data_IF_615658690304
#
_entry.id   IF_615658690304
#
_cell.length_a   1.000
_cell.length_b   1.000
_cell.length_c   1.000
_cell.angle_alpha   90.00
_cell.angle_beta   90.00
_cell.angle_gamma   90.00
#
_symmetry.space_group_name_H-M   'P 1'
#
loop_
_entity.id
_entity.type
_entity.pdbx_description
1 polymer ?
#
# COMPACT_ATOMS: atom_id res chain seq x y z
N UNK A 1 12.28 -53.95 50.34
CA UNK A 1 11.50 -53.95 48.98
C UNK A 1 11.37 -52.78 48.37
N UNK A 2 12.10 -51.47 48.22
CA UNK A 2 11.47 -50.34 48.20
C UNK A 2 12.38 -49.48 46.75
N UNK A 3 13.66 -50.23 46.51
CA UNK A 3 14.29 -49.63 45.24
C UNK A 3 13.73 -49.48 43.91
N UNK A 4 12.42 -50.58 43.62
CA UNK A 4 12.29 -50.78 41.82
C UNK A 4 10.62 -49.57 42.38
N UNK A 5 10.36 -49.47 43.29
CA UNK A 5 9.45 -47.88 43.05
C UNK A 5 10.01 -46.40 42.99
N UNK A 6 10.67 -46.25 43.40
CA UNK A 6 11.49 -44.72 43.40
C UNK A 6 12.42 -44.70 41.80
N UNK A 7 12.58 -45.86 41.41
CA UNK A 7 13.26 -45.59 39.82
C UNK A 7 11.95 -45.50 39.00
N UNK A 8 10.77 -46.12 39.30
CA UNK A 8 9.34 -46.24 38.26
C UNK A 8 8.76 -44.27 38.51
N UNK A 9 9.25 -44.04 39.30
CA UNK A 9 8.54 -42.66 39.71
C UNK A 9 9.29 -41.68 38.71
N UNK A 10 10.46 -41.50 39.31
CA UNK A 10 11.64 -41.26 38.25
C UNK A 10 11.49 -40.65 36.41
N UNK A 11 11.77 -42.16 36.61
CA UNK A 11 11.00 -42.39 34.55
C UNK A 11 10.05 -41.71 34.36
N UNK A 12 8.78 -41.98 35.43
CA UNK A 12 7.65 -41.71 34.64
C UNK A 12 7.71 -39.74 34.75
N UNK A 13 8.30 -39.28 35.79
CA UNK A 13 8.37 -37.77 36.00
C UNK A 13 9.36 -37.12 34.85
N UNK A 14 10.38 -37.95 34.40
CA UNK A 14 11.43 -37.63 33.03
C UNK A 14 10.25 -37.58 31.90
N UNK A 15 9.75 -38.63 31.49
CA UNK A 15 8.80 -38.69 30.66
C UNK A 15 7.45 -37.69 30.68
N UNK A 16 6.70 -37.38 31.74
CA UNK A 16 5.90 -36.23 32.10
C UNK A 16 6.63 -34.99 31.47
N UNK A 17 7.83 -34.87 31.82
CA UNK A 17 8.85 -33.77 31.86
C UNK A 17 8.84 -33.19 29.97
N UNK A 18 9.49 -34.26 29.49
CA UNK A 18 9.80 -34.40 28.28
C UNK A 18 8.35 -34.54 27.41
N UNK A 19 6.99 -34.68 27.63
CA UNK A 19 5.71 -34.74 26.74
C UNK A 19 5.24 -33.02 27.12
N UNK A 20 5.45 -32.74 28.44
CA UNK A 20 5.24 -31.10 28.46
C UNK A 20 6.53 -30.38 27.64
N UNK A 21 7.19 -30.73 27.36
CA UNK A 21 8.30 -30.05 26.59
C UNK A 21 7.48 -29.87 24.78
N UNK A 22 7.89 -31.35 24.57
CA UNK A 22 6.81 -31.56 23.24
C UNK A 22 5.78 -30.95 22.94
N UNK A 23 4.92 -30.96 23.97
CA UNK A 23 3.54 -29.97 23.71
C UNK A 23 3.35 -28.49 23.84
N UNK A 24 4.65 -28.46 25.02
CA UNK A 24 4.77 -26.45 25.18
C UNK A 24 5.95 -26.28 24.00
N UNK A 25 6.69 -26.82 23.08
CA UNK A 25 6.90 -26.87 21.65
C UNK A 25 6.51 -26.94 20.35
N UNK A 26 5.08 -27.75 20.55
CA UNK A 26 4.38 -27.47 19.12
C UNK A 26 3.59 -26.83 19.42
N UNK A 27 3.02 -26.15 20.53
CA UNK A 27 2.11 -25.12 20.66
C UNK A 27 2.92 -23.37 20.11
N UNK A 28 3.93 -23.43 20.66
CA UNK A 28 5.15 -22.01 20.70
C UNK A 28 5.19 -22.24 18.76
N UNK A 29 5.53 -23.15 17.91
CA UNK A 29 5.22 -23.67 17.07
C UNK A 29 4.39 -22.78 15.66
N UNK A 30 3.03 -24.02 16.28
CA UNK A 30 1.52 -23.35 15.80
C UNK A 30 1.51 -21.96 16.21
N UNK A 31 1.57 -20.73 17.41
CA UNK A 31 1.52 -19.99 17.18
C UNK A 31 2.40 -18.97 16.54
N UNK A 32 3.51 -19.55 16.26
CA UNK A 32 4.51 -18.75 14.96
C UNK A 32 4.06 -19.30 13.65
N UNK A 33 3.61 -19.75 13.34
CA UNK A 33 3.11 -20.16 12.32
C UNK A 33 1.50 -19.39 11.67
N UNK A 34 1.14 -19.38 12.75
CA UNK A 34 -0.17 -18.61 12.72
C UNK A 34 0.00 -17.47 12.20
N UNK A 35 0.93 -16.57 13.43
CA UNK A 35 1.68 -15.45 13.06
C UNK A 35 1.90 -14.73 12.13
N UNK A 36 2.96 -16.00 11.60
CA UNK A 36 3.63 -15.85 9.76
C UNK A 36 2.61 -15.66 8.98
N UNK A 37 1.27 -16.74 9.06
CA UNK A 37 0.71 -16.56 8.09
C UNK A 37 -0.50 -15.63 8.06
N UNK A 38 -0.53 -14.77 9.05
CA UNK A 38 -1.54 -13.45 9.06
C UNK A 38 -0.69 -12.71 8.70
N UNK A 39 0.78 -12.02 8.92
CA UNK A 39 1.77 -11.01 8.12
C UNK A 39 1.49 -11.20 6.98
N UNK A 40 1.91 -12.99 6.34
CA UNK A 40 1.89 -12.98 4.95
C UNK A 40 0.37 -12.35 4.10
N UNK A 41 -0.63 -12.91 4.73
CA UNK A 41 -1.83 -12.61 4.11
C UNK A 41 -2.30 -10.89 4.42
N UNK A 42 -1.56 -10.11 4.68
CA UNK A 42 -1.34 -9.08 5.12
C UNK A 42 -0.54 -8.02 4.35
N UNK A 43 0.70 -8.92 3.88
CA UNK A 43 1.34 -8.47 3.12
C UNK A 43 1.07 -8.75 1.25
N UNK A 44 0.33 -9.54 1.55
CA UNK A 44 -0.46 -9.44 -0.11
C UNK A 44 -1.78 -8.84 -0.46
N UNK A 45 -2.20 -8.41 0.42
CA UNK A 45 -3.47 -7.56 0.64
C UNK A 45 -2.33 -6.30 0.10
N UNK A 46 -1.67 -6.05 0.81
CA UNK A 46 -1.08 -4.58 0.67
C UNK A 46 -0.48 -4.28 -1.00
N UNK A 47 0.02 -5.62 -1.25
CA UNK A 47 0.65 -5.77 -2.80
C UNK A 47 -0.45 -5.76 -3.52
N UNK A 48 -1.70 -6.28 -3.30
CA UNK A 48 -2.85 -6.07 -4.53
C UNK A 48 -3.96 -4.57 -4.92
N UNK A 49 -3.21 -3.95 -3.28
CA UNK A 49 -3.89 -2.62 -3.13
C UNK A 49 -3.19 -1.50 -3.68
N UNK A 50 -1.70 -1.98 -3.53
CA UNK A 50 -0.75 -0.98 -3.94
C UNK A 50 -0.80 -0.89 -5.52
N UNK A 51 -0.86 -2.42 -6.32
CA UNK A 51 -1.09 -2.59 -7.77
C UNK A 51 -2.33 -2.10 -8.46
N UNK A 52 -3.23 -2.06 -7.66
CA UNK A 52 -4.60 -1.52 -8.15
C UNK A 52 -4.55 0.27 -8.24
N UNK A 53 -4.25 0.54 -6.97
CA UNK A 53 -3.59 1.98 -6.99
C UNK A 53 -2.56 2.70 -7.98
N UNK A 54 -1.44 1.88 -8.39
CA UNK A 54 -0.50 2.18 -9.34
C UNK A 54 -1.03 2.17 -10.78
N UNK A 55 -2.07 0.99 -11.12
CA UNK A 55 -3.01 1.25 -12.62
C UNK A 55 -4.14 1.84 -12.56
N UNK A 56 -4.25 2.97 -11.27
CA UNK A 56 -5.43 3.51 -11.28
C UNK A 56 -4.74 5.00 -11.68
N UNK A 57 -3.58 5.28 -11.14
CA UNK A 57 -2.63 6.32 -11.38
C UNK A 57 -2.22 6.89 -12.44
N UNK A 58 -1.87 5.49 -12.78
CA UNK A 58 -0.83 5.38 -14.67
C UNK A 58 -1.98 5.79 -15.58
N UNK A 59 -3.24 5.05 -15.30
CA UNK A 59 -4.36 5.35 -16.39
C UNK A 59 -5.00 6.70 -16.25
N UNK A 60 -5.26 7.38 -15.33
CA UNK A 60 -5.74 8.63 -14.60
C UNK A 60 -4.83 9.45 -14.90
N UNK A 61 -3.38 9.65 -14.75
CA UNK A 61 -2.19 10.51 -14.80
C UNK A 61 -2.27 10.11 -16.97
N UNK A 62 -2.52 9.28 -17.54
CA UNK A 62 -2.27 9.23 -18.70
C UNK A 62 -3.21 9.59 -19.30
N UNK A 63 -4.44 9.95 -19.03
CA UNK A 63 -5.58 10.54 -19.43
C UNK A 63 -6.24 11.87 -19.24
N UNK A 64 -5.25 12.37 -18.15
CA UNK A 64 -5.28 13.48 -17.67
C UNK A 64 -4.55 14.64 -18.78
N UNK A 65 -5.31 16.04 -18.70
CA UNK A 65 -4.26 17.33 -19.54
C UNK A 65 -3.54 17.98 -18.66
N UNK A 66 -3.53 17.73 -17.61
CA UNK A 66 -3.06 18.53 -15.93
C UNK A 66 -3.26 17.52 -15.50
N UNK A 67 -1.80 17.78 -14.20
CA UNK A 67 -1.24 17.27 -13.56
C UNK A 67 -0.59 18.36 -12.32
N UNK A 68 -0.98 18.13 -10.88
CA UNK A 68 -0.79 19.18 -10.33
C UNK A 68 -0.84 18.06 -8.91
N UNK A 69 0.45 18.56 -8.36
CA UNK A 69 1.01 18.15 -6.81
C UNK A 69 1.44 19.19 -6.08
N UNK A 70 0.23 18.88 -4.83
CA UNK A 70 -0.32 19.79 -3.59
C UNK A 70 -0.05 19.10 -2.47
N UNK A 71 1.44 19.05 -2.08
CA UNK A 71 1.46 18.71 -0.73
C UNK A 71 1.80 17.07 -0.90
N UNK A 72 0.61 16.57 0.34
CA UNK A 72 0.50 14.82 -0.22
C UNK A 72 -1.22 15.05 -1.03
N UNK A 73 -1.08 15.64 -2.43
CA UNK A 73 -2.41 15.73 -2.88
C UNK A 73 -1.92 15.06 -4.30
N UNK A 74 -2.81 14.57 -5.25
CA UNK A 74 -2.09 14.91 -6.41
C UNK A 74 -3.65 15.29 -7.01
N UNK A 75 -3.36 15.87 -8.37
CA UNK A 75 -4.70 16.65 -8.64
C UNK A 75 -4.79 16.73 -10.07
N UNK A 76 -5.39 15.94 -10.80
CA UNK A 76 -5.44 15.26 -12.12
C UNK A 76 -7.08 16.34 -12.95
N UNK A 77 -6.38 17.33 -13.85
CA UNK A 77 -7.71 17.85 -14.85
C UNK A 77 -7.59 17.23 -15.70
N UNK A 78 -9.29 16.58 -16.69
CA UNK A 78 -9.84 16.54 -17.79
C UNK A 78 -10.12 17.69 -18.60
N UNK A 79 -10.01 17.83 -19.79
CA UNK A 79 -11.00 19.17 -20.15
C UNK A 79 -12.24 18.45 -21.08
N UNK A 80 -12.08 16.95 -21.04
CA UNK A 80 -13.41 16.24 -21.92
C UNK A 80 -14.39 15.96 -20.77
N UNK A 81 -14.08 16.30 -19.50
CA UNK A 81 -14.74 15.90 -18.63
C UNK A 81 -15.05 17.06 -17.19
N UNK A 82 -16.30 17.77 -17.36
CA UNK A 82 -16.07 18.45 -16.03
C UNK A 82 -15.79 17.78 -14.41
N UNK A 83 -14.95 17.14 -14.76
CA UNK A 83 -14.37 16.48 -13.58
C UNK A 83 -13.06 16.51 -13.24
N UNK A 84 -12.45 16.16 -11.96
CA UNK A 84 -11.31 16.64 -11.27
C UNK A 84 -11.38 14.91 -10.47
N UNK A 85 -10.36 14.32 -11.05
CA UNK A 85 -9.50 13.58 -9.74
C UNK A 85 -8.76 14.20 -8.83
N UNK A 86 -9.06 13.58 -7.40
CA UNK A 86 -7.88 14.08 -6.59
C UNK A 86 -7.22 12.68 -5.87
N UNK A 87 -6.32 12.77 -5.64
CA UNK A 87 -5.86 11.58 -4.72
C UNK A 87 -5.01 12.10 -3.50
N UNK A 88 -6.02 11.99 -3.03
CA UNK A 88 -5.22 12.35 -0.79
C UNK A 88 -4.27 11.34 -0.50
N UNK A 89 -3.11 11.38 -0.25
CA UNK A 89 -2.03 10.72 0.23
C UNK A 89 -1.92 11.20 1.94
N UNK A 90 -2.71 12.31 2.44
CA UNK A 90 -2.30 12.63 3.74
C UNK A 90 -3.66 13.00 4.64
N UNK A 91 -4.70 11.95 4.66
CA UNK A 91 -5.45 11.54 5.66
C UNK A 91 -4.78 9.88 5.68
N UNK A 92 -4.32 9.90 6.84
CA UNK A 92 -4.52 8.35 7.23
C UNK A 92 -6.38 8.16 7.62
N UNK A 93 -6.25 6.95 7.79
CA UNK A 93 -5.35 5.78 7.15
C UNK A 93 -5.30 4.98 6.00
N UNK A 94 -5.81 5.77 4.87
CA UNK A 94 -6.24 5.21 3.68
C UNK A 94 -6.32 6.01 2.93
N UNK A 95 -5.61 5.86 1.53
CA UNK A 95 -5.42 6.58 0.32
C UNK A 95 -7.07 6.47 -0.41
N UNK A 96 -7.06 8.38 -0.45
CA UNK A 96 -8.62 8.55 -0.91
C UNK A 96 -8.42 8.50 -2.47
N UNK A 97 -9.04 8.15 -3.21
CA UNK A 97 -9.17 8.66 -4.33
C UNK A 97 -10.71 9.00 -4.65
N UNK A 98 -10.93 10.89 -5.33
CA UNK A 98 -12.17 11.48 -5.37
C UNK A 98 -12.30 12.16 -6.65
N UNK A 99 -13.29 11.63 -7.02
CA UNK A 99 -13.75 11.88 -8.50
C UNK A 99 -14.66 13.14 -8.26
N UNK A 100 -13.90 14.51 -8.70
CA UNK A 100 -15.38 15.57 -8.39
C UNK A 100 -15.52 16.18 -9.38
N UNK A 101 -17.07 17.04 -9.15
CA UNK A 101 -17.37 17.78 -10.42
C UNK A 101 -16.86 19.32 -10.38
N UNK A 102 -16.30 20.11 -11.43
CA UNK A 102 -15.70 21.18 -11.97
C UNK A 102 -16.77 21.67 -11.99
N UNK A 103 -18.11 21.02 -12.51
CA UNK A 103 -19.57 22.13 -12.33
C UNK A 103 -20.09 22.62 -11.21
N UNK A 104 -19.78 24.04 -10.75
CA UNK A 104 -20.27 24.69 -9.94
C UNK A 104 -21.77 24.74 -9.37
N UNK A 105 -21.90 23.33 -8.91
CA UNK A 105 -23.42 22.91 -8.30
C UNK A 105 -22.98 23.05 -6.42
N UNK A 106 -23.70 23.49 -6.08
CA UNK A 106 -23.26 24.16 -4.87
C UNK A 106 -23.48 23.82 -3.69
N UNK A 107 -23.84 22.06 -3.50
CA UNK A 107 -24.44 21.18 -2.67
C UNK A 107 -24.03 19.86 -2.84
N UNK A 108 -22.75 18.94 -3.37
CA UNK A 108 -22.54 17.73 -3.83
C UNK A 108 -21.19 17.89 -5.19
N UNK A 109 -19.87 18.21 -4.76
CA UNK A 109 -18.91 18.45 -5.62
C UNK A 109 -18.13 17.07 -5.77
N UNK A 110 -19.12 16.27 -5.07
CA UNK A 110 -18.25 14.90 -4.89
C UNK A 110 -18.99 13.74 -5.97
N UNK A 111 -18.44 13.18 -6.94
CA UNK A 111 -19.01 12.28 -8.24
C UNK A 111 -18.86 10.32 -7.24
N UNK A 112 -17.55 10.46 -7.35
CA UNK A 112 -17.02 9.46 -6.35
C UNK A 112 -16.32 9.45 -5.30
N UNK A 113 -16.26 8.49 -5.31
CA UNK A 113 -14.99 8.26 -3.89
C UNK A 113 -14.60 6.75 -3.84
N UNK A 114 -13.42 6.17 -3.86
CA UNK A 114 -12.70 4.97 -3.41
C UNK A 114 -11.11 5.48 -2.64
N UNK A 115 -11.62 4.34 -1.54
CA UNK A 115 -10.11 4.01 -0.85
C UNK A 115 -9.23 2.69 -1.24
N UNK A 116 -7.97 3.02 -0.64
CA UNK A 116 -6.96 2.16 -0.86
C UNK A 116 -6.64 1.58 0.73
N UNK A 117 -6.79 0.28 0.96
CA UNK A 117 -6.64 -0.34 1.95
C UNK A 117 -5.03 -0.98 2.41
N UNK A 118 -4.36 0.57 2.61
CA UNK A 118 -2.50 0.46 2.13
C UNK A 118 -2.19 0.60 4.08
N UNK A 119 -1.57 -0.73 4.69
CA UNK A 119 -1.35 -0.05 5.61
C UNK A 119 -0.83 1.22 6.13
N UNK A 120 -1.42 1.62 7.56
CA UNK A 120 -1.48 3.23 7.73
C UNK A 120 0.04 3.37 8.32
N UNK A 121 0.81 2.21 8.68
CA UNK A 121 2.47 2.23 8.92
C UNK A 121 3.59 2.85 7.55
N UNK A 122 2.76 2.87 6.49
CA UNK A 122 3.50 2.82 5.22
C UNK A 122 3.75 4.49 4.96
N UNK A 123 4.83 4.31 4.26
CA UNK A 123 5.24 6.02 4.20
C UNK A 123 5.40 6.45 3.04
N UNK A 124 4.47 7.42 2.54
CA UNK A 124 4.56 7.88 0.84
C UNK A 124 5.45 9.18 0.69
N UNK A 125 5.97 9.26 -0.41
CA UNK A 125 6.29 10.62 -1.29
C UNK A 125 5.92 11.03 -2.60
N UNK A 126 5.51 11.65 -2.71
CA UNK A 126 4.86 12.19 -4.05
C UNK A 126 5.55 13.26 -4.30
N UNK A 127 5.88 13.00 -5.65
CA UNK A 127 6.72 14.30 -6.27
C UNK A 127 6.50 14.22 -7.66
N UNK A 128 6.19 15.82 -8.30
CA UNK A 128 6.27 15.53 -9.08
C UNK A 128 7.98 16.27 -10.38
N UNK A 129 8.28 14.99 -11.48
CA UNK A 129 9.15 15.44 -12.07
C UNK A 129 9.27 15.94 -13.62
N UNK A 130 9.49 17.26 -13.51
CA UNK A 130 9.85 17.52 -14.80
C UNK A 130 10.29 16.86 -15.41
N UNK A 131 9.68 16.21 -16.60
CA UNK A 131 10.87 15.57 -18.22
C UNK A 131 11.24 17.09 -19.13
N UNK A 132 12.19 17.99 -19.44
CA UNK A 132 12.94 18.95 -19.76
C UNK A 132 13.95 18.77 -20.64
N UNK A 133 13.85 19.04 -22.15
CA UNK A 133 14.67 20.04 -22.15
C UNK A 133 14.96 20.26 -23.94
N UNK A 134 14.87 19.07 -24.54
CA UNK A 134 15.96 19.19 -25.90
C UNK A 134 14.47 19.12 -27.01
N UNK A 135 13.44 19.44 -27.11
CA UNK A 135 12.07 19.43 -28.15
C UNK A 135 12.07 21.16 -27.86
N UNK A 136 12.65 22.24 -28.87
CA UNK A 136 12.10 23.15 -29.53
C UNK A 136 10.84 23.99 -29.65
N UNK A 137 9.59 22.88 -29.86
CA UNK A 137 8.44 23.08 -30.59
C UNK A 137 7.20 22.35 -29.74
N UNK A 138 7.23 21.74 -28.69
CA UNK A 138 6.12 21.81 -27.78
C UNK A 138 5.43 22.40 -26.70
N UNK A 139 4.35 22.87 -26.84
CA UNK A 139 4.00 23.82 -25.41
C UNK A 139 3.24 22.96 -24.40
N UNK A 140 4.18 21.94 -24.33
CA UNK A 140 3.50 21.00 -23.07
C UNK A 140 4.82 20.55 -22.11
N UNK A 141 5.37 20.88 -21.22
CA UNK A 141 6.07 20.25 -20.46
C UNK A 141 5.38 19.36 -20.20
N UNK A 142 6.04 17.90 -20.54
CA UNK A 142 5.51 16.79 -20.09
C UNK A 142 5.75 16.45 -18.26
N UNK A 143 4.88 16.41 -17.94
CA UNK A 143 5.63 15.97 -16.34
C UNK A 143 5.54 14.55 -15.65
N UNK A 144 6.46 13.75 -15.33
CA UNK A 144 6.24 12.55 -14.46
C UNK A 144 6.02 12.67 -12.86
N UNK A 145 4.91 11.83 -12.72
CA UNK A 145 4.13 11.64 -11.40
C UNK A 145 5.16 9.82 -10.92
N UNK A 146 5.82 10.65 -10.35
CA UNK A 146 6.59 9.75 -8.86
C UNK A 146 6.13 9.35 -7.79
N UNK A 147 5.30 8.41 -7.27
CA UNK A 147 4.76 8.24 -6.25
C UNK A 147 5.70 6.95 -5.45
N UNK A 148 6.04 6.93 -4.30
CA UNK A 148 7.18 6.29 -3.65
C UNK A 148 6.30 5.64 -2.53
N UNK A 149 6.13 4.34 -2.23
CA UNK A 149 5.55 4.14 -1.09
C UNK A 149 6.52 2.54 -0.54
N UNK A 150 6.93 3.32 0.88
CA UNK A 150 7.49 2.23 1.52
C UNK A 150 7.05 0.97 2.86
N UNK A 151 6.80 0.26 2.62
CA UNK A 151 5.88 -0.54 3.62
C UNK A 151 6.43 -0.97 4.62
N UNK A 152 5.97 -1.42 6.06
CA UNK A 152 6.59 -1.13 7.10
C UNK A 152 7.52 -2.37 7.01
N UNK A 153 7.22 -3.66 6.52
CA UNK A 153 7.58 -4.89 6.40
C UNK A 153 8.82 -4.53 5.53
N UNK A 154 9.02 -3.86 4.81
CA UNK A 154 10.01 -3.55 3.31
C UNK A 154 10.56 -2.08 3.44
N UNK A 155 10.93 -1.42 4.58
CA UNK A 155 10.81 0.22 4.78
C UNK A 155 12.10 0.08 3.55
N UNK A 156 13.45 -0.65 3.34
CA UNK A 156 14.52 -0.26 2.41
C UNK A 156 14.37 -0.87 1.20
N UNK A 157 12.76 -0.98 0.57
CA UNK A 157 12.99 -2.01 -0.78
C UNK A 157 11.29 -1.20 -1.03
N UNK A 158 11.45 0.17 -1.05
CA UNK A 158 9.97 0.77 -1.59
C UNK A 158 10.03 0.86 -3.15
N UNK A 159 8.68 0.83 -3.09
CA UNK A 159 7.82 0.41 -4.28
C UNK A 159 7.94 1.71 -4.94
N UNK A 160 8.81 2.24 -6.01
CA UNK A 160 8.37 3.51 -7.04
C UNK A 160 7.08 2.98 -7.95
N UNK A 161 5.94 4.06 -8.27
CA UNK A 161 4.71 4.12 -9.23
C UNK A 161 5.47 5.35 -10.09
N UNK A 162 5.38 5.00 -11.12
CA UNK A 162 5.84 6.33 -12.13
C UNK A 162 4.52 6.37 -13.29
N UNK A 163 4.14 7.64 -13.58
CA UNK A 163 2.85 7.62 -14.33
C UNK A 163 3.29 8.99 -15.14
N UNK A 164 3.21 8.93 -16.42
CA UNK A 164 3.25 10.32 -17.27
C UNK A 164 1.92 10.63 -18.05
N UNK A 165 1.54 11.55 -18.74
CA UNK A 165 0.88 12.04 -19.70
C UNK A 165 0.93 11.48 -20.46
N UNK A 166 -0.06 11.05 -21.18
CA UNK A 166 0.12 10.54 -22.91
C UNK A 166 0.58 11.88 -23.80
N UNK A 167 1.47 11.88 -23.88
CA UNK A 167 2.12 12.98 -25.27
C UNK A 167 1.41 12.56 -26.67
N UNK A 168 0.51 13.62 -27.03
CA UNK A 168 -0.30 13.74 -28.60
C UNK A 168 0.61 13.29 -29.43
N UNK A 169 0.43 12.83 -30.50
CA UNK A 169 1.36 12.74 -31.83
C UNK A 169 1.10 14.33 -32.76
#
# INVERSE_FOLDING_TARGET
MNHRHGFTLIETLVTLALVIAMLGGTLGLVSLMRTSSQHATTAALDRQEIRRLANDIRRDVADANQVEVEGAQLILDFSDSDSRIVYDFGSEPAFARTVESTAQSINDSLIASDRYLISERSQVQLQLQLLSEDDADSDREASLVELTVALPDRPTEPIQILAAPRMSP
#
